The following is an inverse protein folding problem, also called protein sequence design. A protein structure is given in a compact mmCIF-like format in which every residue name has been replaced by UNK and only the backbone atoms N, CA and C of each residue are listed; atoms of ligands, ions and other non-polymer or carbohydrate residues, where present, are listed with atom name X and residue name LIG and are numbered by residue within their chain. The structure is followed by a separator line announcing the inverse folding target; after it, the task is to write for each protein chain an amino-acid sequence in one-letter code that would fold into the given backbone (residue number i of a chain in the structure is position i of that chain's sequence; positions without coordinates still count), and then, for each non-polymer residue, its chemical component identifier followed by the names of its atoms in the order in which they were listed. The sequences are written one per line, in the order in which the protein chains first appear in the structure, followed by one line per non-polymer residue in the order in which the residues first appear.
data_IF_781854182595
#
_entry.id   IF_781854182595
#
_cell.length_a   1.000
_cell.length_b   1.000
_cell.length_c   1.000
_cell.angle_alpha   90.00
_cell.angle_beta   90.00
_cell.angle_gamma   90.00
#
_symmetry.space_group_name_H-M   'P 1'
#
loop_
_entity.id
_entity.type
_entity.pdbx_description
1 polymer ?
#
# COMPACT_ATOMS: atom_id res chain seq x y z
N UNK A 1 -49.74 -14.30 -25.48
CA UNK A 1 -48.51 -13.08 -25.46
C UNK A 1 -48.55 -12.11 -24.41
N UNK A 2 -47.61 -12.59 -23.37
CA UNK A 2 -45.85 -11.64 -23.45
C UNK A 2 -46.06 -10.21 -23.52
N UNK A 3 -45.86 -9.96 -22.06
CA UNK A 3 -45.08 -8.76 -21.25
C UNK A 3 -44.89 -8.44 -20.31
N UNK A 4 -43.76 -9.17 -19.71
CA UNK A 4 -43.58 -8.54 -18.26
C UNK A 4 -42.62 -7.60 -18.24
N UNK A 5 -43.12 -6.50 -17.91
CA UNK A 5 -42.23 -5.48 -17.41
C UNK A 5 -41.43 -5.27 -16.47
N UNK A 6 -39.72 -5.51 -17.52
CA UNK A 6 -38.45 -5.11 -16.48
C UNK A 6 -38.64 -3.87 -16.09
N UNK A 7 -37.95 -3.78 -14.68
CA UNK A 7 -37.55 -2.20 -14.46
C UNK A 7 -36.09 -1.97 -14.62
N UNK A 8 -36.05 -0.86 -14.96
CA UNK A 8 -34.13 -0.20 -14.65
C UNK A 8 -34.52 0.54 -13.57
N UNK A 9 -33.87 -1.00 -12.51
CA UNK A 9 -32.84 -0.77 -11.26
C UNK A 9 -31.45 0.65 -11.66
N UNK A 10 -31.52 1.68 -11.17
CA UNK A 10 -30.89 2.64 -11.64
C UNK A 10 -29.74 1.76 -10.43
N UNK A 11 -28.76 1.34 -11.13
CA UNK A 11 -27.36 0.90 -10.52
C UNK A 11 -26.75 2.21 -10.73
N UNK A 12 -26.83 3.04 -9.31
CA UNK A 12 -25.41 3.83 -8.83
C UNK A 12 -24.72 3.32 -8.26
N UNK A 13 -23.45 2.81 -9.46
CA UNK A 13 -22.26 2.38 -9.24
C UNK A 13 -21.35 3.73 -8.98
N UNK A 14 -21.30 3.85 -7.74
CA UNK A 14 -20.81 4.59 -6.70
C UNK A 14 -19.14 4.36 -7.48
N UNK A 15 -18.31 5.94 -8.01
CA UNK A 15 -16.77 5.61 -8.33
C UNK A 15 -16.73 5.08 -6.87
N UNK A 16 -16.04 3.65 -7.14
CA UNK A 16 -15.38 3.15 -6.02
C UNK A 16 -13.75 3.72 -5.96
N UNK A 17 -13.37 4.68 -5.85
CA UNK A 17 -12.40 5.16 -5.14
C UNK A 17 -11.70 3.84 -4.88
N UNK A 18 -10.84 3.46 -5.39
CA UNK A 18 -9.97 2.05 -5.67
C UNK A 18 -8.73 1.82 -4.49
N UNK A 19 -9.16 3.01 -3.28
CA UNK A 19 -8.09 3.11 -2.75
C UNK A 19 -8.32 2.71 -0.99
N UNK A 20 -7.14 2.39 -0.40
CA UNK A 20 -7.47 2.21 0.84
C UNK A 20 -8.31 3.47 1.81
N UNK A 21 -8.98 2.73 2.60
CA UNK A 21 -9.80 3.61 3.31
C UNK A 21 -9.08 3.12 4.78
N UNK A 22 -8.56 4.04 5.67
CA UNK A 22 -7.77 3.95 6.98
C UNK A 22 -8.87 2.85 8.11
N UNK A 23 -8.70 2.29 8.74
CA UNK A 23 -9.31 2.39 9.74
C UNK A 23 -9.91 3.59 11.07
N UNK A 24 -10.95 3.68 10.92
CA UNK A 24 -11.80 5.40 11.27
C UNK A 24 -12.11 4.74 12.97
N UNK A 25 -12.29 3.49 13.53
CA UNK A 25 -12.94 3.02 14.69
C UNK A 25 -11.85 1.54 15.08
N UNK A 26 -11.53 1.93 16.57
CA UNK A 26 -10.71 0.45 17.03
C UNK A 26 -9.39 0.92 17.50
N UNK A 27 -8.80 -0.06 17.40
CA UNK A 27 -7.39 0.02 18.35
C UNK A 27 -6.47 -0.04 16.68
N UNK A 28 -5.84 0.66 16.87
CA UNK A 28 -5.30 0.84 15.27
C UNK A 28 -3.71 1.12 15.32
N UNK A 29 -3.00 0.67 14.54
CA UNK A 29 -1.10 1.35 14.79
C UNK A 29 -0.77 2.04 13.29
N UNK A 30 0.05 2.95 13.52
CA UNK A 30 0.70 3.60 12.19
C UNK A 30 1.80 2.81 11.21
N UNK A 31 2.20 2.66 9.74
CA UNK A 31 2.99 1.57 9.32
C UNK A 31 3.46 3.06 8.63
N UNK A 32 4.81 3.24 8.40
CA UNK A 32 5.01 4.35 7.43
C UNK A 32 5.82 3.33 6.66
N UNK A 33 5.81 3.38 5.36
CA UNK A 33 6.61 2.97 3.98
C UNK A 33 7.86 4.19 3.76
N UNK A 34 9.06 3.27 3.64
CA UNK A 34 10.16 3.59 2.84
C UNK A 34 10.54 2.81 1.93
N UNK A 35 11.38 3.30 1.09
CA UNK A 35 12.31 2.62 -0.29
C UNK A 35 13.85 3.24 -0.01
N UNK A 36 14.42 2.68 -0.99
CA UNK A 36 16.00 2.87 -1.26
C UNK A 36 15.95 3.71 -2.62
N UNK A 37 14.90 4.54 -2.47
CA UNK A 37 14.97 5.56 -3.82
C UNK A 37 14.35 4.82 -4.74
N UNK A 38 13.51 3.92 -4.14
CA UNK A 38 12.71 3.03 -5.82
C UNK A 38 11.34 3.38 -5.39
N UNK A 39 10.77 4.21 -6.75
CA UNK A 39 9.37 4.50 -6.67
C UNK A 39 8.18 3.01 -6.87
N UNK A 40 7.48 2.77 -5.76
CA UNK A 40 6.32 1.75 -5.36
C UNK A 40 5.40 1.71 -4.68
N UNK A 41 4.14 1.04 -5.42
CA UNK A 41 2.99 1.23 -4.59
C UNK A 41 2.68 0.47 -2.92
N UNK A 42 3.13 1.19 -1.76
CA UNK A 42 2.48 0.22 -0.64
C UNK A 42 1.10 0.09 -0.74
N UNK A 43 0.43 -1.41 -0.09
CA UNK A 43 -0.75 -1.35 0.03
C UNK A 43 -0.88 -2.08 1.32
N UNK A 44 -2.05 -2.75 1.96
CA UNK A 44 -2.82 -2.87 2.83
C UNK A 44 -3.75 -3.69 2.67
N UNK A 45 -3.89 -5.13 3.33
CA UNK A 45 -4.69 -5.90 3.25
C UNK A 45 -5.70 -5.51 3.83
N UNK A 46 -6.99 -5.47 3.24
CA UNK A 46 -8.02 -5.58 3.45
C UNK A 46 -9.41 -6.38 3.67
N UNK A 47 -9.44 -6.93 4.74
CA UNK A 47 -10.61 -8.53 4.37
C UNK A 47 -11.66 -8.36 3.68
N UNK A 48 -11.79 -9.64 3.02
CA UNK A 48 -12.83 -9.47 1.91
C UNK A 48 -12.70 -8.20 0.61
N UNK A 49 -11.78 -7.22 0.75
CA UNK A 49 -11.36 -6.56 -0.12
C UNK A 49 -10.05 -6.86 -1.25
N UNK A 50 -9.14 -7.86 -0.36
CA UNK A 50 -8.28 -7.97 -1.27
C UNK A 50 -7.13 -6.91 -0.87
N UNK A 51 -5.59 -6.61 -1.54
CA UNK A 51 -4.61 -5.81 -0.70
C UNK A 51 -5.33 -4.39 -1.67
N UNK A 52 -5.22 -2.99 -0.81
CA UNK A 52 -5.57 -2.05 -1.50
C UNK A 52 -4.52 -1.05 -1.17
N UNK A 53 -4.38 -0.23 -2.61
CA UNK A 53 -3.40 0.52 -2.74
C UNK A 53 -3.96 2.08 -1.48
N UNK A 54 -2.36 2.82 -0.81
CA UNK A 54 -2.04 3.27 0.18
C UNK A 54 -2.81 4.55 -1.04
N UNK A 55 -3.10 5.74 -0.35
CA UNK A 55 -3.61 7.04 -1.19
C UNK A 55 -2.27 7.42 -2.19
N UNK A 56 -1.25 7.51 -1.55
CA UNK A 56 0.35 7.68 -1.99
C UNK A 56 1.17 6.97 -2.24
N UNK A 57 1.91 6.70 -3.56
CA UNK A 57 3.21 5.54 -3.67
C UNK A 57 4.33 6.59 -3.09
N UNK A 58 5.14 5.46 -3.06
CA UNK A 58 6.89 6.06 -3.05
C UNK A 58 7.19 6.96 -4.35
N UNK A 59 8.02 7.45 -4.03
CA UNK A 59 8.84 8.22 -4.89
C UNK A 59 10.29 7.97 -5.06
N UNK A 60 11.24 8.60 -5.82
CA UNK A 60 12.35 8.74 -6.05
C UNK A 60 13.28 9.82 -5.27
N UNK A 61 13.96 10.13 -4.60
CA UNK A 61 14.88 11.02 -3.91
C UNK A 61 15.55 12.01 -5.13
N UNK A 62 16.33 13.05 -5.33
CA UNK A 62 16.06 14.12 -5.11
C UNK A 62 15.30 14.66 -6.04
N UNK A 63 13.70 14.84 -5.43
CA UNK A 63 12.70 15.50 -6.27
C UNK A 63 12.90 17.29 -5.37
N UNK A 64 13.61 18.08 -5.62
CA UNK A 64 13.78 18.85 -4.65
C UNK A 64 13.11 20.18 -5.67
N UNK A 65 12.64 21.00 -4.83
CA UNK A 65 12.13 22.66 -5.44
C UNK A 65 10.47 22.28 -5.16
N UNK A 66 9.98 23.73 -4.51
CA UNK A 66 8.68 23.73 -4.24
C UNK A 66 7.38 23.60 -5.05
N UNK A 67 8.06 23.86 -6.52
CA UNK A 67 6.62 23.84 -7.40
C UNK A 67 7.33 21.91 -7.39
N UNK A 68 8.16 21.05 -7.60
CA UNK A 68 7.85 19.75 -7.88
C UNK A 68 7.69 19.23 -6.56
N UNK A 69 7.05 19.72 -5.45
CA UNK A 69 6.34 19.26 -4.19
C UNK A 69 5.13 19.45 -4.64
N UNK A 70 4.54 20.27 -4.84
CA UNK A 70 2.82 20.63 -5.44
C UNK A 70 2.49 19.39 -6.48
N UNK A 71 3.80 18.89 -7.45
CA UNK A 71 3.20 18.35 -8.36
C UNK A 71 3.16 16.53 -7.85
N UNK A 72 4.44 17.06 -7.30
CA UNK A 72 4.36 15.07 -6.20
C UNK A 72 3.06 15.19 -5.75
N UNK A 73 2.85 15.93 -4.51
CA UNK A 73 1.31 15.78 -4.03
C UNK A 73 0.11 15.57 -4.93
N UNK A 74 0.13 16.33 -6.02
CA UNK A 74 -1.11 16.02 -7.08
C UNK A 74 -0.92 14.70 -7.51
N UNK A 75 0.56 14.29 -8.11
CA UNK A 75 0.85 12.86 -8.40
C UNK A 75 0.39 11.66 -7.37
N UNK A 76 0.30 12.07 -5.86
CA UNK A 76 0.56 11.41 -4.52
C UNK A 76 1.17 10.45 -4.74
N UNK A 77 2.23 11.49 -4.97
CA UNK A 77 3.87 10.81 -4.44
C UNK A 77 4.62 10.98 -3.61
N UNK A 78 5.29 10.32 -2.62
CA UNK A 78 5.57 10.80 -1.28
C UNK A 78 7.31 9.88 -1.24
N UNK A 79 8.42 10.42 -0.74
CA UNK A 79 9.41 9.91 0.09
C UNK A 79 9.29 8.90 0.95
N UNK A 80 8.13 9.09 1.73
CA UNK A 80 7.74 8.17 3.06
C UNK A 80 6.31 8.66 2.85
N UNK A 81 5.20 6.55 3.20
CA UNK A 81 4.18 6.82 2.78
C UNK A 81 3.55 6.41 4.19
N UNK A 82 2.90 7.07 5.34
CA UNK A 82 2.01 6.55 6.08
C UNK A 82 1.02 6.42 5.71
N UNK A 83 0.36 5.27 6.93
CA UNK A 83 -0.80 4.45 6.74
C UNK A 83 -1.32 4.22 8.09
N UNK A 84 -2.56 4.07 8.77
CA UNK A 84 -3.23 3.28 9.35
C UNK A 84 -3.41 2.35 9.11
N UNK A 85 -3.48 1.11 10.33
CA UNK A 85 -3.30 -0.36 10.20
C UNK A 85 -4.24 -0.61 11.48
N UNK A 86 -5.26 -1.65 11.50
CA UNK A 86 -5.93 -2.39 12.62
C UNK A 86 -4.74 -2.98 13.67
N UNK A 87 -4.42 -2.59 14.73
CA UNK A 87 -4.13 -3.73 15.58
C UNK A 87 -4.49 -5.39 15.73
N UNK A 88 -5.80 -5.29 15.55
CA UNK A 88 -5.78 -7.07 15.85
C UNK A 88 -6.87 -7.16 14.90
N UNK A 89 -7.40 -8.23 14.01
CA UNK A 89 -6.26 -9.14 14.23
C UNK A 89 -4.59 -8.94 13.45
N UNK A 90 -3.57 -10.25 13.16
CA UNK A 90 -2.56 -10.05 12.24
C UNK A 90 -3.21 -9.17 10.93
N UNK A 91 -2.28 -8.63 10.68
CA UNK A 91 -2.73 -7.55 9.05
C UNK A 91 -1.49 -7.81 8.62
N UNK A 92 -1.43 -8.14 6.97
CA UNK A 92 -0.76 -7.84 6.09
C UNK A 92 -0.70 -6.73 4.72
N UNK A 93 0.28 -6.30 5.15
CA UNK A 93 1.07 -5.42 4.19
C UNK A 93 1.78 -5.68 3.62
N UNK A 94 2.02 -4.66 1.89
CA UNK A 94 2.72 -4.99 1.20
C UNK A 94 3.38 -4.00 -0.07
N UNK A 95 4.22 -4.40 -0.62
CA UNK A 95 4.73 -3.06 -1.74
C UNK A 95 4.64 -3.89 -3.30
N UNK A 96 3.95 -2.93 -4.13
CA UNK A 96 3.98 -3.44 -5.31
C UNK A 96 5.12 -2.60 -6.15
N UNK A 97 5.83 -3.35 -7.24
CA UNK A 97 6.76 -2.64 -8.14
C UNK A 97 6.45 -3.22 -8.90
N UNK A 98 6.55 -2.27 -9.95
CA UNK A 98 6.43 -2.15 -11.89
C UNK A 98 6.81 -1.11 -12.55
N UNK A 99 7.98 -1.38 -12.84
CA UNK A 99 8.72 0.03 -13.63
C UNK A 99 8.84 -0.11 -15.33
N UNK A 100 8.98 0.79 -15.74
CA UNK A 100 9.19 0.13 -17.48
C UNK A 100 10.29 0.92 -17.60
N UNK A 101 11.88 0.18 -18.03
CA UNK A 101 12.61 0.38 -18.67
C UNK A 101 12.88 1.09 -19.70
N UNK A 102 14.18 1.37 -19.91
CA UNK A 102 14.50 2.21 -21.22
C UNK A 102 13.86 1.54 -22.24
N UNK A 103 14.45 -0.11 -22.30
CA UNK A 103 14.48 -0.92 -23.63
C UNK A 103 13.06 -1.39 -23.27
N UNK A 104 12.05 -0.93 -22.80
CA UNK A 104 10.52 -1.40 -22.50
C UNK A 104 10.52 -2.99 -21.93
N UNK A 105 11.33 -3.37 -21.94
CA UNK A 105 11.52 -4.10 -20.58
C UNK A 105 11.07 -3.70 -19.41
N UNK A 106 9.90 -4.57 -18.38
CA UNK A 106 9.24 -4.58 -17.23
C UNK A 106 9.86 -5.06 -15.95
N UNK A 107 10.20 -4.69 -15.10
CA UNK A 107 10.85 -5.08 -13.71
C UNK A 107 9.42 -4.94 -12.73
N UNK A 108 8.96 -6.31 -12.67
CA UNK A 108 7.78 -6.31 -11.82
C UNK A 108 7.61 -7.51 -10.41
N UNK A 109 7.28 -7.02 -9.67
CA UNK A 109 7.53 -7.24 -8.39
C UNK A 109 6.10 -7.52 -7.32
N UNK A 110 5.98 -8.14 -6.60
CA UNK A 110 5.07 -8.00 -5.19
C UNK A 110 5.98 -8.85 -4.15
N UNK A 111 5.96 -7.54 -2.71
CA UNK A 111 6.39 -8.54 -1.88
C UNK A 111 5.11 -8.22 -0.65
N UNK A 112 4.87 -9.30 0.42
CA UNK A 112 4.02 -8.76 1.68
C UNK A 112 4.73 -9.63 2.61
N UNK A 113 4.47 -8.88 3.95
CA UNK A 113 4.38 -9.23 4.99
C UNK A 113 3.13 -9.37 6.07
N UNK A 114 3.63 -10.73 7.04
CA UNK A 114 2.39 -10.75 7.91
C UNK A 114 3.03 -10.32 8.99
N UNK A 115 2.05 -9.29 10.21
CA UNK A 115 2.74 -9.48 11.42
C UNK A 115 1.43 -8.75 12.30
N UNK A 116 1.76 -8.65 13.86
CA UNK A 116 0.59 -8.45 14.63
C UNK A 116 0.94 -6.82 15.03
N UNK A 117 0.54 -5.75 14.84
CA UNK A 117 0.62 -4.74 15.15
C UNK A 117 0.17 -4.26 16.71
N UNK A 118 0.57 -3.64 17.63
CA UNK A 118 0.11 -3.34 18.78
C UNK A 118 -0.97 -2.02 18.38
N UNK A 119 -1.78 -1.68 19.46
CA UNK A 119 -2.45 -0.74 19.53
C UNK A 119 -1.69 0.72 19.74
N UNK A 120 -1.43 1.52 19.04
CA UNK A 120 -0.70 2.88 19.26
C UNK A 120 0.68 2.48 18.72
N UNK A 121 0.88 1.43 18.17
CA UNK A 121 1.93 0.68 17.80
C UNK A 121 2.77 1.47 16.02
N UNK A 122 3.69 2.10 15.78
CA UNK A 122 4.29 3.03 15.00
C UNK A 122 5.90 1.92 14.43
N UNK A 123 5.56 1.93 13.02
CA UNK A 123 6.24 1.01 11.93
C UNK A 123 7.24 1.19 11.01
N UNK A 124 8.10 0.93 10.85
CA UNK A 124 8.84 1.70 9.37
C UNK A 124 8.90 0.20 8.48
N UNK A 125 8.27 0.22 7.49
CA UNK A 125 8.07 -0.44 6.51
C UNK A 125 9.18 -0.44 5.75
N UNK A 126 10.09 -1.13 5.18
CA UNK A 126 11.40 -0.57 4.29
C UNK A 126 11.49 -1.51 3.09
N UNK A 127 10.83 -1.17 1.99
CA UNK A 127 11.33 -1.55 0.75
C UNK A 127 12.31 -1.92 -0.19
N UNK A 128 13.50 -2.62 -0.51
CA UNK A 128 14.21 -2.52 -1.49
C UNK A 128 13.79 -3.51 -2.61
N UNK A 129 14.46 -2.48 -3.69
CA UNK A 129 14.08 -3.54 -5.23
C UNK A 129 16.24 -3.35 -5.71
N UNK A 130 16.60 -4.79 -5.58
CA UNK A 130 18.11 -4.88 -6.14
C UNK A 130 18.29 -5.90 -6.80
N UNK A 131 18.23 -6.10 -7.76
CA UNK A 131 18.69 -7.07 -9.03
C UNK A 131 17.70 -7.80 -9.51
N UNK A 132 16.58 -7.40 -9.94
CA UNK A 132 15.03 -8.23 -9.91
C UNK A 132 14.84 -8.64 -8.60
N UNK A 133 15.01 -8.55 -7.32
CA UNK A 133 14.37 -9.20 -6.18
C UNK A 133 13.79 -8.09 -5.44
N UNK A 134 12.75 -8.16 -4.54
CA UNK A 134 12.33 -7.58 -3.83
C UNK A 134 12.17 -7.67 -2.47
N UNK A 135 12.60 -7.06 -1.65
CA UNK A 135 12.64 -7.54 -0.23
C UNK A 135 11.89 -6.04 0.74
N UNK A 136 11.17 -6.47 1.52
CA UNK A 136 10.34 -5.91 2.43
C UNK A 136 10.68 -6.52 3.90
N UNK A 137 11.05 -5.07 4.54
CA UNK A 137 11.51 -5.09 6.14
C UNK A 137 10.92 -4.68 6.90
N UNK A 138 10.47 -4.61 8.15
CA UNK A 138 9.04 -4.03 9.58
C UNK A 138 10.03 -4.21 10.49
N UNK A 139 10.57 -2.88 11.03
CA UNK A 139 10.94 -2.76 12.29
C UNK A 139 9.94 -1.74 13.05
N UNK A 140 9.85 -1.93 14.37
CA UNK A 140 9.56 -0.75 15.77
C UNK A 140 9.66 0.40 15.55
N UNK A 141 8.86 1.27 15.85
CA UNK A 141 9.67 2.78 16.47
C UNK A 141 11.37 2.73 17.54
N UNK A 142 11.79 1.85 17.85
CA UNK A 142 12.99 1.78 18.73
C UNK A 142 13.54 1.04 17.70
N UNK A 143 13.44 0.93 16.52
CA UNK A 143 14.22 0.51 15.20
C UNK A 143 14.58 -1.34 15.34
N UNK A 144 14.17 -1.97 16.11
CA UNK A 144 13.94 -3.43 16.75
C UNK A 144 13.15 -4.19 15.11
N UNK A 145 14.06 -5.25 15.18
CA UNK A 145 13.21 -6.31 13.93
C UNK A 145 11.24 -6.76 14.39
N UNK A 146 10.58 -6.22 13.57
CA UNK A 146 9.47 -6.96 14.55
C UNK A 146 9.16 -8.46 14.35
N UNK A 147 8.34 -9.57 14.32
CA UNK A 147 7.86 -10.59 13.97
C UNK A 147 7.22 -10.76 13.04
N UNK A 148 7.74 -10.57 11.77
CA UNK A 148 7.27 -10.00 10.66
C UNK A 148 7.74 -11.59 9.14
N UNK A 149 6.25 -11.99 8.96
CA UNK A 149 6.77 -13.25 8.01
C UNK A 149 6.23 -12.65 6.96
N UNK A 150 7.12 -13.23 5.90
CA UNK A 150 6.67 -13.20 4.08
C UNK A 150 5.83 -13.99 3.92
N UNK A 151 4.70 -13.60 3.22
CA UNK A 151 3.62 -14.36 3.15
C UNK A 151 3.34 -13.87 1.64
N UNK A 152 2.68 -14.81 0.90
CA UNK A 152 2.20 -14.88 -0.51
C UNK A 152 0.69 -13.93 -0.74
N UNK A 153 0.69 -13.45 -1.69
CA UNK A 153 0.10 -12.36 -2.62
C UNK A 153 -1.74 -12.84 -2.16
N UNK A 154 -2.27 -12.70 -0.90
CA UNK A 154 -3.26 -13.44 -0.80
C UNK A 154 -4.07 -12.75 0.48
N UNK A 155 -5.12 -12.17 -0.16
CA UNK A 155 -5.44 -11.42 1.52
C UNK A 155 -6.74 -11.95 2.18
N UNK A 156 -7.40 -12.53 2.72
CA UNK A 156 -8.03 -13.33 3.33
C UNK A 156 -8.93 -12.81 3.40
#
# INVERSE_FOLDING_TARGET
MKALIFAPLALLAGCQHLNYQEPTTGETAQVTFTSNDTAAQPVVCVPGKGFQSTDYALSQSPISGGALDELLETMKKSPEVTTTVDAAPATRIGVIYNRRQADNSRDRCRVALQFSPQAGGEYQAHFVYDKGQCGLSLKDAAGNSVDAVQTDWQCP
#
